data_IF_924378078550
#
_entry.id   IF_924378078550
#
_cell.length_a   1.000
_cell.length_b   1.000
_cell.length_c   1.000
_cell.angle_alpha   90.00
_cell.angle_beta   90.00
_cell.angle_gamma   90.00
#
_symmetry.space_group_name_H-M   'P 1'
#
loop_
_entity.id
_entity.type
_entity.pdbx_description
1 polymer ?
#
# COMPACT_ATOMS: atom_id res chain seq x y z
N UNK A 1 -29.01 0.23 -10.39
CA UNK A 1 -27.66 -0.10 -9.42
C UNK A 1 -26.45 1.20 -10.08
N UNK A 2 -26.06 2.22 -9.87
CA UNK A 2 -24.95 2.99 -9.80
C UNK A 2 -23.82 2.32 -9.60
N UNK A 3 -23.30 2.41 -10.31
CA UNK A 3 -21.68 1.94 -10.22
C UNK A 3 -20.78 3.75 -9.68
N UNK A 4 -20.44 3.48 -8.98
CA UNK A 4 -19.68 4.58 -8.46
C UNK A 4 -18.52 4.78 -9.58
N UNK A 5 -17.65 5.74 -9.89
CA UNK A 5 -15.68 5.70 -10.37
C UNK A 5 -15.87 6.04 -8.52
N UNK A 6 -14.27 5.15 -8.85
CA UNK A 6 -13.59 4.61 -7.51
C UNK A 6 -12.19 4.72 -8.37
N UNK A 7 -11.43 5.32 -7.17
CA UNK A 7 -9.97 5.75 -6.87
C UNK A 7 -8.69 4.46 -6.32
N UNK A 8 -7.87 4.65 -7.41
CA UNK A 8 -7.13 3.68 -6.93
C UNK A 8 -5.52 4.26 -7.29
N UNK A 9 -4.44 3.53 -6.77
CA UNK A 9 -3.21 3.89 -7.62
C UNK A 9 -2.81 2.74 -8.38
N UNK A 10 -1.54 3.56 -9.48
CA UNK A 10 -1.11 2.81 -10.55
C UNK A 10 -0.39 1.23 -10.03
N UNK A 11 0.09 1.02 -8.89
CA UNK A 11 0.57 -0.19 -7.98
C UNK A 11 2.26 0.50 -7.18
N UNK A 12 3.35 0.42 -7.89
CA UNK A 12 4.55 0.91 -6.68
C UNK A 12 4.17 2.03 -6.32
N UNK A 13 4.90 2.00 -4.83
CA UNK A 13 4.93 2.64 -3.81
C UNK A 13 6.05 3.01 -2.92
N UNK A 14 6.76 4.05 -2.63
CA UNK A 14 7.91 4.08 -1.73
C UNK A 14 7.96 2.94 -0.67
N UNK A 15 8.91 2.07 -1.30
CA UNK A 15 9.44 1.00 0.07
C UNK A 15 9.91 1.83 1.39
N UNK A 16 9.37 1.44 2.89
CA UNK A 16 9.94 2.43 3.91
C UNK A 16 11.73 1.66 3.95
N UNK A 17 12.27 2.69 4.43
CA UNK A 17 13.59 2.67 4.60
C UNK A 17 14.02 1.73 5.64
N UNK A 18 13.20 1.33 6.58
CA UNK A 18 13.58 0.07 7.71
C UNK A 18 13.06 -1.01 6.37
N UNK A 19 12.18 -1.26 5.59
CA UNK A 19 12.78 -2.48 4.68
C UNK A 19 13.72 -3.16 3.98
N UNK A 20 13.83 -1.56 3.38
CA UNK A 20 15.28 -1.57 2.71
C UNK A 20 16.79 -2.11 3.93
N UNK A 21 16.70 -1.23 4.46
CA UNK A 21 17.78 -1.36 5.63
C UNK A 21 17.92 -3.15 6.38
N UNK A 22 16.72 -3.60 6.58
CA UNK A 22 16.82 -4.77 7.38
C UNK A 22 15.33 -5.35 6.47
N UNK A 23 15.24 -6.27 5.49
CA UNK A 23 14.91 -7.24 4.69
C UNK A 23 14.77 -8.36 5.52
N UNK A 24 13.10 -8.51 5.95
CA UNK A 24 12.51 -9.84 6.73
C UNK A 24 11.47 -9.97 6.09
N UNK A 25 10.62 -11.85 5.81
CA UNK A 25 9.36 -11.57 5.59
C UNK A 25 8.36 -10.75 6.82
N UNK A 26 8.55 -10.71 7.91
CA UNK A 26 7.79 -9.98 8.15
C UNK A 26 7.94 -8.77 8.49
N UNK A 27 9.10 -8.35 8.32
CA UNK A 27 9.39 -6.98 7.73
C UNK A 27 8.71 -6.28 6.37
N UNK A 28 8.30 -7.22 5.41
CA UNK A 28 7.71 -7.28 4.10
C UNK A 28 6.32 -7.38 4.42
N UNK A 29 5.87 -7.96 5.62
CA UNK A 29 3.84 -8.01 5.77
C UNK A 29 3.94 -6.71 6.36
N UNK A 30 5.22 -6.11 7.67
CA UNK A 30 4.68 -4.83 8.25
C UNK A 30 4.70 -3.93 6.76
N UNK A 31 5.60 -3.97 6.02
CA UNK A 31 5.72 -2.62 4.89
C UNK A 31 4.01 -2.97 4.36
N UNK A 32 3.66 -3.78 3.78
CA UNK A 32 2.49 -4.07 2.71
C UNK A 32 1.10 -3.37 4.09
N UNK A 33 1.55 -3.70 5.29
CA UNK A 33 0.57 -3.26 5.85
C UNK A 33 0.64 -1.85 6.48
N UNK A 34 1.48 -1.02 6.07
CA UNK A 34 1.80 0.84 6.32
C UNK A 34 1.29 1.43 5.14
N UNK A 35 1.61 0.11 3.72
CA UNK A 35 1.16 1.11 2.53
C UNK A 35 -0.20 1.03 2.41
N UNK A 36 -0.99 0.00 2.70
CA UNK A 36 -2.02 -0.49 2.78
C UNK A 36 -3.03 0.61 3.60
N UNK A 37 -2.43 0.90 5.10
CA UNK A 37 -3.14 1.81 6.21
C UNK A 37 -3.31 3.71 5.20
N UNK A 38 -1.90 3.71 4.84
CA UNK A 38 -1.54 4.99 4.39
C UNK A 38 -2.90 5.19 3.34
N UNK A 39 -3.03 4.14 1.91
CA UNK A 39 -3.69 4.75 1.18
C UNK A 39 -5.23 4.92 1.67
N UNK A 40 -5.59 4.22 2.41
CA UNK A 40 -6.83 3.86 2.88
C UNK A 40 -7.19 5.43 3.97
N UNK A 41 -6.25 5.97 4.49
CA UNK A 41 -6.36 7.32 5.46
C UNK A 41 -6.31 8.19 4.32
N UNK A 42 -5.56 8.45 3.34
CA UNK A 42 -6.08 9.07 2.03
C UNK A 42 -7.24 9.00 1.18
N UNK A 43 -8.05 7.97 1.56
CA UNK A 43 -9.40 7.79 0.92
C UNK A 43 -8.99 7.20 -0.31
N UNK A 44 -8.32 6.36 -0.56
CA UNK A 44 -8.62 5.57 -1.82
C UNK A 44 -9.71 4.43 -1.67
N UNK A 45 -10.00 4.15 -2.75
CA UNK A 45 -11.14 2.97 -2.63
C UNK A 45 -10.88 1.80 -2.84
N UNK A 46 -9.50 1.38 -3.67
CA UNK A 46 -8.99 0.57 -4.31
C UNK A 46 -7.55 0.19 -3.75
N UNK A 47 -7.05 0.04 -2.83
CA UNK A 47 -5.93 0.33 -2.26
C UNK A 47 -4.71 -0.99 -3.34
N UNK A 48 -3.53 -0.36 -3.44
CA UNK A 48 -2.58 -1.33 -4.07
C UNK A 48 -1.37 -2.00 -2.57
N UNK A 49 -1.02 -3.10 -2.91
CA UNK A 49 0.39 -3.34 -2.70
C UNK A 49 1.25 -2.86 -2.27
N UNK A 50 1.32 -2.18 -3.46
CA UNK A 50 2.54 -0.94 -3.53
C UNK A 50 4.00 -1.52 -4.28
N UNK A 51 4.10 -2.93 -4.46
CA UNK A 51 4.64 -3.53 -5.31
C UNK A 51 6.20 -3.78 -4.55
N UNK A 52 5.52 -4.31 -2.93
CA UNK A 52 6.02 -4.77 -1.84
C UNK A 52 6.53 -6.14 -1.86
#
# INVERSE_FOLDING_TARGET
MTNPILTTTVGSYPAPDWLISLPSEQALIDATRVVFDIQRQAGIDLPTDGEL
#
